data_IF_752062823946
#
_entry.id   IF_752062823946
#
_cell.length_a   1.000
_cell.length_b   1.000
_cell.length_c   1.000
_cell.angle_alpha   90.00
_cell.angle_beta   90.00
_cell.angle_gamma   90.00
#
_symmetry.space_group_name_H-M   'P 1'
#
loop_
_entity.id
_entity.type
_entity.pdbx_description
1 polymer ?
#
# COMPACT_ATOMS: atom_id res chain seq x y z
N UNK A 1 16.62 -7.36 16.64
CA UNK A 1 15.96 -6.90 16.18
C UNK A 1 16.47 -6.69 14.50
N UNK A 2 15.44 -7.39 13.99
CA UNK A 2 15.78 -7.97 12.57
C UNK A 2 15.38 -6.94 11.45
N UNK A 3 16.89 -6.12 10.76
CA UNK A 3 16.15 -5.01 9.97
C UNK A 3 16.73 -5.74 8.58
N UNK A 4 15.86 -6.94 8.15
CA UNK A 4 16.34 -7.19 7.14
C UNK A 4 15.22 -8.19 6.16
N UNK A 5 14.08 -7.56 6.07
CA UNK A 5 13.15 -8.48 5.05
C UNK A 5 12.54 -6.19 4.53
N UNK A 6 13.73 -5.96 3.76
CA UNK A 6 13.58 -4.73 2.69
C UNK A 6 12.28 -4.79 2.11
N UNK A 7 10.94 -4.35 2.26
CA UNK A 7 9.67 -4.37 1.89
C UNK A 7 10.17 -3.73 1.10
N UNK A 8 10.05 -4.18 -0.39
CA UNK A 8 9.57 -3.65 -2.12
C UNK A 8 8.54 -3.29 -1.68
N UNK A 9 7.60 -2.08 -1.54
CA UNK A 9 6.54 -1.24 -2.11
C UNK A 9 7.29 -0.36 -3.00
N UNK A 10 6.59 -0.78 -4.54
CA UNK A 10 6.46 0.56 -5.51
C UNK A 10 5.34 1.00 -5.64
N UNK A 11 5.38 2.45 -5.70
CA UNK A 11 4.47 2.90 -6.06
C UNK A 11 4.11 3.66 -6.92
N UNK A 12 3.64 3.77 -8.00
CA UNK A 12 3.81 3.90 -9.48
C UNK A 12 2.40 5.42 -9.75
N UNK A 13 2.36 6.09 -10.18
CA UNK A 13 1.71 7.13 -10.40
C UNK A 13 0.97 6.56 -12.20
N UNK A 14 0.11 6.24 -12.23
CA UNK A 14 -0.08 6.11 -14.08
C UNK A 14 -0.75 7.62 -14.42
N UNK A 15 -1.28 7.36 -15.56
CA UNK A 15 -2.01 8.48 -16.14
C UNK A 15 -3.47 9.15 -15.65
N UNK A 16 -3.84 9.94 -15.35
CA UNK A 16 -4.90 10.72 -14.56
C UNK A 16 -6.03 10.13 -13.31
N UNK A 17 -5.27 10.12 -12.40
CA UNK A 17 -5.45 10.13 -11.28
C UNK A 17 -5.31 8.24 -10.48
N UNK A 18 -4.58 6.95 -11.41
CA UNK A 18 -4.81 5.81 -10.54
C UNK A 18 -3.46 5.54 -10.02
N UNK A 19 -3.23 5.20 -9.38
CA UNK A 19 -2.38 4.62 -8.06
C UNK A 19 -2.39 3.29 -8.22
N UNK A 20 -0.99 2.38 -8.97
CA UNK A 20 -0.59 1.50 -8.99
C UNK A 20 0.50 1.02 -7.87
N UNK A 21 0.34 0.14 -6.84
CA UNK A 21 1.18 -0.57 -5.65
C UNK A 21 1.28 -1.82 -6.10
N UNK A 22 2.80 -2.03 -5.86
CA UNK A 22 2.91 -3.63 -6.10
C UNK A 22 3.79 -3.64 -4.67
N UNK A 23 3.24 -5.18 -3.65
CA UNK A 23 3.48 -4.99 -2.49
C UNK A 23 3.97 -6.14 -2.53
N UNK A 24 5.35 -6.20 -1.84
CA UNK A 24 5.72 -7.69 -1.52
C UNK A 24 5.69 -8.32 -0.56
N UNK A 25 4.48 -9.35 0.26
CA UNK A 25 3.99 -9.70 1.03
C UNK A 25 5.47 -10.61 1.46
N UNK A 26 5.25 -11.37 2.97
CA UNK A 26 6.36 -12.07 3.68
C UNK A 26 6.46 -13.17 2.75
N UNK A 27 5.78 -13.89 2.28
CA UNK A 27 5.76 -15.23 2.08
C UNK A 27 6.53 -14.80 0.24
N UNK A 28 6.82 -13.54 -0.38
CA UNK A 28 7.59 -13.16 -1.64
C UNK A 28 6.36 -13.26 -2.77
N UNK A 29 5.03 -13.04 -2.58
CA UNK A 29 4.36 -12.92 -3.31
C UNK A 29 4.52 -11.54 -3.50
N UNK A 30 3.80 -11.12 -4.99
CA UNK A 30 3.06 -9.33 -5.52
C UNK A 30 1.98 -9.32 -5.42
N UNK A 31 1.46 -8.38 -4.76
CA UNK A 31 -0.14 -8.19 -4.86
C UNK A 31 0.04 -6.77 -5.43
N UNK A 32 -0.53 -6.42 -6.62
CA UNK A 32 -0.71 -4.85 -7.26
C UNK A 32 -2.26 -4.62 -6.88
N UNK A 33 -2.42 -3.22 -6.32
CA UNK A 33 -3.03 -2.55 -5.97
C UNK A 33 -3.27 -1.42 -7.11
N UNK A 34 -4.41 -1.68 -7.60
CA UNK A 34 -4.78 -0.31 -8.29
C UNK A 34 -5.53 0.68 -7.66
N UNK A 35 -5.29 1.78 -7.05
CA UNK A 35 -6.23 2.86 -6.53
C UNK A 35 -6.49 3.68 -7.01
N UNK A 36 -8.21 3.98 -6.95
CA UNK A 36 -8.89 5.08 -7.88
C UNK A 36 -8.87 6.19 -7.18
N UNK A 37 -8.82 6.12 -6.03
CA UNK A 37 -8.33 7.18 -4.61
C UNK A 37 -7.31 7.30 -4.11
N UNK A 38 -6.98 8.34 -3.32
CA UNK A 38 -5.51 8.64 -2.25
C UNK A 38 -5.84 9.30 -1.40
N UNK A 39 -5.52 8.92 -0.48
CA UNK A 39 -6.00 9.97 0.82
C UNK A 39 -4.28 10.06 1.70
N UNK A 40 -3.78 11.17 1.82
CA UNK A 40 -2.64 11.35 2.92
C UNK A 40 -2.96 12.16 3.87
N UNK A 41 -3.29 11.20 5.56
CA UNK A 41 -3.40 12.25 6.60
C UNK A 41 -2.14 12.45 7.01
N UNK A 42 -1.57 14.15 6.58
CA UNK A 42 -0.56 14.73 7.39
C UNK A 42 0.08 14.57 8.65
N UNK A 43 -1.05 14.69 9.41
CA UNK A 43 -1.15 14.63 11.17
C UNK A 43 -0.88 13.59 11.25
N UNK A 44 -0.99 11.89 11.02
CA UNK A 44 -1.06 11.13 11.52
C UNK A 44 0.02 10.04 10.64
N UNK A 45 0.40 10.59 9.42
CA UNK A 45 1.67 10.35 8.43
C UNK A 45 1.53 8.80 7.99
N UNK A 46 0.15 8.96 7.17
CA UNK A 46 -0.98 8.05 6.79
C UNK A 46 -1.10 8.10 5.53
N UNK A 47 -0.78 7.40 4.75
CA UNK A 47 -1.47 7.23 3.02
C UNK A 47 -2.44 5.81 3.39
N UNK A 48 -3.46 6.46 2.32
CA UNK A 48 -4.72 5.49 2.40
C UNK A 48 -4.42 4.97 0.61
N UNK A 49 -4.39 4.01 0.38
CA UNK A 49 -5.32 3.92 -1.59
C UNK A 49 -5.97 3.32 -1.09
N UNK A 50 -7.31 3.71 -2.16
CA UNK A 50 -8.43 2.59 -1.98
C UNK A 50 -8.69 2.21 -3.51
N UNK A 51 -8.91 1.28 -3.09
CA UNK A 51 -8.99 0.08 -4.62
C UNK A 51 -10.42 0.16 -4.64
N UNK A 52 -10.97 0.34 -6.03
CA UNK A 52 -12.38 0.37 -6.44
C UNK A 52 -13.15 -1.03 -5.83
N UNK A 53 -14.10 -0.51 -4.47
CA UNK A 53 -15.31 -1.25 -3.77
C UNK A 53 -15.03 -1.38 -2.08
N UNK A 54 -16.51 -1.60 -1.95
CA UNK A 54 -16.64 -2.98 -0.91
C UNK A 54 -16.59 -1.93 0.78
N UNK A 55 -16.86 -2.60 1.84
CA UNK A 55 -16.59 -2.65 2.92
C UNK A 55 -15.28 -3.31 2.91
N UNK A 56 -14.36 -3.01 4.07
CA UNK A 56 -13.04 -3.69 4.64
C UNK A 56 -13.88 -4.88 5.37
N UNK A 57 -13.52 -6.03 5.30
CA UNK A 57 -13.83 -6.89 5.67
C UNK A 57 -12.57 -7.68 7.08
N UNK A 58 -11.22 -7.60 6.04
CA UNK A 58 -10.67 -8.17 6.96
C UNK A 58 -9.14 -7.13 6.47
N UNK A 59 -8.30 -7.05 7.65
CA UNK A 59 -6.56 -6.32 7.52
C UNK A 59 -5.78 -7.33 7.76
N UNK A 60 -4.80 -7.37 6.93
CA UNK A 60 -3.27 -7.88 6.89
C UNK A 60 -2.19 -6.88 7.02
N UNK A 61 -1.09 -6.80 7.95
CA UNK A 61 0.24 -5.91 8.15
C UNK A 61 0.92 -7.15 6.81
N UNK A 62 1.00 -6.94 6.20
CA UNK A 62 2.54 -7.94 5.24
C UNK A 62 3.46 -7.23 5.33
N UNK A 63 4.07 -6.19 5.75
CA UNK A 63 5.43 -5.57 6.09
C UNK A 63 4.65 -4.65 7.32
N UNK A 64 6.15 -4.08 8.13
CA UNK A 64 6.02 -3.10 9.18
C UNK A 64 5.53 -1.76 8.39
N UNK A 65 4.56 -1.68 8.97
CA UNK A 65 3.30 -0.15 8.80
C UNK A 65 3.11 -0.59 7.32
N UNK A 66 2.97 -1.83 6.72
CA UNK A 66 1.84 -1.79 5.42
C UNK A 66 1.03 -2.64 5.48
N UNK A 67 -0.13 -2.19 5.40
CA UNK A 67 -1.24 -3.38 5.69
C UNK A 67 -2.42 -3.32 4.21
N UNK A 68 -2.71 -4.60 3.80
CA UNK A 68 -3.68 -4.41 2.73
C UNK A 68 -4.78 -5.18 3.40
N UNK A 69 -5.80 -4.18 3.04
CA UNK A 69 -6.89 -4.35 3.38
C UNK A 69 -8.37 -5.35 2.39
N UNK A 70 -8.80 -5.85 2.57
CA UNK A 70 -9.40 -7.24 1.81
C UNK A 70 -11.06 -7.04 2.54
N UNK A 71 -11.56 -7.17 1.21
CA UNK A 71 -12.96 -7.41 1.40
C UNK A 71 -13.53 -8.71 1.14
N UNK A 72 -14.89 -9.13 1.69
CA UNK A 72 -15.40 -9.87 2.18
C UNK A 72 -15.25 -11.74 0.97
N UNK A 73 -14.84 -11.11 0.08
CA UNK A 73 -14.60 -12.09 -1.26
C UNK A 73 -13.24 -12.91 -0.94
N UNK A 74 -11.85 -11.85 -0.16
CA UNK A 74 -10.63 -12.21 -0.46
C UNK A 74 -10.22 -10.77 -1.59
N UNK A 75 -10.97 -10.40 -2.37
CA UNK A 75 -10.36 -9.11 -2.69
C UNK A 75 -9.78 -7.66 -2.41
N UNK A 76 -8.77 -7.35 -2.53
CA UNK A 76 -8.16 -6.07 -2.20
C UNK A 76 -8.87 -5.23 -2.28
N UNK A 77 -9.39 -4.31 -1.20
CA UNK A 77 -10.12 -3.30 -1.19
C UNK A 77 -8.89 -1.66 -0.81
N UNK A 78 -8.37 -2.52 -0.52
CA UNK A 78 -7.39 -0.93 -0.19
C UNK A 78 -5.93 -1.27 0.48
N UNK A 79 -5.38 -0.05 0.95
CA UNK A 79 -3.71 -0.52 0.97
C UNK A 79 -3.68 0.58 1.95
N UNK A 80 -3.15 0.74 3.37
CA UNK A 80 -2.47 1.63 4.45
C UNK A 80 -0.90 1.43 4.52
N UNK A 81 -0.71 2.84 4.14
CA UNK A 81 0.67 2.81 4.71
C UNK A 81 1.28 3.87 5.77
N UNK A 82 1.73 3.37 6.82
CA UNK A 82 2.28 4.16 8.01
C UNK A 82 3.67 4.51 7.79
N UNK A 83 4.05 6.03 8.15
CA UNK A 83 5.18 6.47 8.10
C UNK A 83 5.56 6.48 6.40
N UNK A 84 4.48 7.08 5.83
CA UNK A 84 4.05 7.34 4.43
C UNK A 84 5.37 8.24 3.44
N UNK A 85 5.45 9.17 4.28
CA UNK A 85 6.48 10.08 4.39
C UNK A 85 8.10 10.09 4.52
N UNK A 86 8.09 8.60 5.07
CA UNK A 86 9.82 7.92 5.31
C UNK A 86 9.66 6.58 4.37
N UNK A 87 8.71 5.71 4.09
CA UNK A 87 8.39 4.69 3.20
C UNK A 87 8.35 5.51 1.55
N UNK A 88 8.04 6.35 1.25
CA UNK A 88 7.98 6.40 -0.03
C UNK A 88 8.71 7.43 -0.46
N UNK A 89 9.45 8.42 0.72
CA UNK A 89 10.83 9.19 -0.04
C UNK A 89 11.71 8.09 -0.38
N UNK A 90 12.05 6.92 0.76
CA UNK A 90 13.08 5.82 0.48
C UNK A 90 12.56 5.42 -0.75
N UNK A 91 11.33 5.34 -1.33
CA UNK A 91 11.21 4.74 -2.77
C UNK A 91 10.86 4.89 -3.89
N UNK A 92 10.91 6.29 -3.88
CA UNK A 92 10.74 6.73 -5.43
C UNK A 92 12.03 7.54 -5.52
N UNK A 93 12.21 6.82 -6.43
CA UNK A 93 13.56 7.03 -7.17
C UNK A 93 13.27 7.57 -8.44
N UNK A 94 13.39 8.74 -8.85
CA UNK A 94 13.13 9.49 -9.91
C UNK A 94 13.93 8.82 -11.17
N UNK A 95 12.87 7.89 -11.99
CA UNK A 95 13.41 7.46 -13.21
C UNK A 95 14.12 9.09 -14.40
#
# INVERSE_FOLDING_TARGET
MDRDAATAINVHLLEERDVEAKVRNREGAVVIVSAEQSHYDATRDVLYLVAAGGPIHRSTEVAPGITLEYGKDGEVVGLEILRASQVLAEKVVAS
#
